data_IF_308149523423
#
_entry.id   IF_308149523423
#
_cell.length_a   1.000
_cell.length_b   1.000
_cell.length_c   1.000
_cell.angle_alpha   90.00
_cell.angle_beta   90.00
_cell.angle_gamma   90.00
#
_symmetry.space_group_name_H-M   'P 1'
#
loop_
_entity.id
_entity.type
_entity.pdbx_description
1 polymer ?
#
# COMPACT_ATOMS: atom_id res chain seq x y z
N UNK A 1 3.94 36.45 25.31
CA UNK A 1 3.40 35.39 24.31
C UNK A 1 2.57 34.71 24.93
N UNK A 2 1.24 34.59 23.73
CA UNK A 2 -0.05 33.93 24.09
C UNK A 2 0.46 32.66 23.91
N UNK A 3 0.18 32.00 25.16
CA UNK A 3 1.10 30.24 25.00
C UNK A 3 -0.56 29.70 24.67
N UNK A 4 -1.46 30.19 24.83
CA UNK A 4 -2.44 29.81 24.31
C UNK A 4 -2.82 29.46 22.59
N UNK A 5 -2.30 30.75 22.09
CA UNK A 5 -1.95 30.26 20.57
C UNK A 5 -1.29 29.41 19.58
N UNK A 6 -0.29 29.35 20.46
CA UNK A 6 0.53 28.13 20.36
C UNK A 6 0.33 26.47 20.57
N UNK A 7 -0.44 26.64 22.32
CA UNK A 7 -1.33 25.30 22.05
C UNK A 7 -2.26 25.13 20.95
N UNK A 8 -3.06 25.98 20.43
CA UNK A 8 -4.20 25.54 19.38
C UNK A 8 -3.59 25.74 18.00
N UNK A 9 -2.23 25.73 17.61
CA UNK A 9 -1.59 25.46 16.33
C UNK A 9 -1.00 24.22 16.87
N UNK A 10 -0.37 23.76 18.03
CA UNK A 10 0.34 22.25 18.11
C UNK A 10 -1.15 21.04 17.91
N UNK A 11 -1.76 21.79 18.62
CA UNK A 11 -3.76 20.15 18.47
C UNK A 11 -3.43 20.92 16.87
N UNK A 12 -4.24 21.90 16.47
CA UNK A 12 -4.33 21.77 15.01
C UNK A 12 -2.99 20.96 14.04
N UNK A 13 -2.05 21.09 14.05
CA UNK A 13 -0.92 20.28 13.64
C UNK A 13 -1.34 18.93 13.94
N UNK A 14 -1.22 18.27 14.79
CA UNK A 14 -1.57 17.04 15.37
C UNK A 14 -2.95 16.56 14.70
N UNK A 15 -3.80 17.42 14.42
CA UNK A 15 -5.00 16.91 13.73
C UNK A 15 -4.75 16.44 12.22
N UNK A 16 -3.50 17.42 11.90
CA UNK A 16 -3.83 17.11 10.57
C UNK A 16 -2.55 16.17 10.31
N UNK A 17 -1.91 16.05 11.09
CA UNK A 17 -0.68 14.60 11.12
C UNK A 17 -1.89 13.41 10.98
N UNK A 18 -2.55 13.50 12.13
CA UNK A 18 -3.49 12.12 12.30
C UNK A 18 -4.73 11.91 10.95
N UNK A 19 -5.34 13.32 10.17
CA UNK A 19 -6.03 12.59 9.08
C UNK A 19 -4.93 12.61 7.62
N UNK A 20 -3.77 12.83 7.89
CA UNK A 20 -2.73 12.26 7.10
C UNK A 20 -2.23 10.84 6.81
N UNK A 21 -2.07 10.71 8.24
CA UNK A 21 -1.99 9.06 8.27
C UNK A 21 -3.03 8.10 8.12
N UNK A 22 -3.82 8.46 8.44
CA UNK A 22 -5.37 8.02 7.86
C UNK A 22 -5.63 7.87 6.75
N UNK A 23 -5.45 9.01 6.18
CA UNK A 23 -5.40 8.74 4.29
C UNK A 23 -4.20 7.76 3.91
N UNK A 24 -2.97 8.05 4.45
CA UNK A 24 -2.15 6.82 3.92
C UNK A 24 -2.19 5.60 4.63
N UNK A 25 -2.71 4.88 5.55
CA UNK A 25 -3.32 4.03 6.10
C UNK A 25 -4.56 3.76 6.05
N UNK A 26 -4.84 4.01 5.09
CA UNK A 26 -6.40 3.76 4.52
C UNK A 26 -6.13 2.54 3.47
N UNK A 27 -6.63 1.69 3.81
CA UNK A 27 -6.47 0.16 3.32
C UNK A 27 -6.68 -0.39 1.91
N UNK A 28 -6.50 0.67 1.17
CA UNK A 28 -7.52 0.68 -0.42
C UNK A 28 -7.09 -0.18 -1.03
N UNK A 29 -7.90 -1.12 -1.44
CA UNK A 29 -7.72 -2.27 -2.54
C UNK A 29 -6.86 -1.45 -3.65
N UNK A 30 -6.66 -0.49 -4.09
CA UNK A 30 -5.44 0.42 -4.74
C UNK A 30 -3.81 -0.18 -4.11
N UNK A 31 -3.91 -0.16 -3.38
CA UNK A 31 -2.49 -0.68 -2.30
C UNK A 31 -2.33 -1.78 -3.03
N UNK A 32 -3.07 -3.21 -2.38
CA UNK A 32 -3.15 -4.46 -3.05
C UNK A 32 -3.18 -4.57 -4.36
N UNK A 33 -3.42 -4.09 -5.54
CA UNK A 33 -3.35 -3.99 -6.77
C UNK A 33 -2.42 -3.52 -7.10
N UNK A 34 -1.37 -2.62 -6.86
CA UNK A 34 0.08 -2.42 -6.83
C UNK A 34 0.67 -2.73 -6.27
N UNK A 35 0.84 -3.79 -5.06
CA UNK A 35 1.28 -4.79 -5.07
C UNK A 35 1.49 -5.99 -5.96
N UNK A 36 0.25 -6.03 -6.51
CA UNK A 36 0.06 -7.11 -7.09
C UNK A 36 0.32 -7.06 -8.56
N UNK A 37 0.39 -6.08 -8.97
CA UNK A 37 0.96 -5.56 -10.47
C UNK A 37 2.24 -5.61 -10.48
N UNK A 38 3.19 -5.33 -9.31
CA UNK A 38 4.32 -5.30 -9.04
C UNK A 38 5.36 -6.72 -9.14
N UNK A 39 4.21 -7.66 -8.37
CA UNK A 39 4.53 -9.05 -8.51
C UNK A 39 4.55 -9.71 -9.83
N UNK A 40 3.43 -9.38 -10.56
CA UNK A 40 2.92 -9.77 -11.91
C UNK A 40 4.16 -9.36 -12.74
N UNK A 41 4.62 -8.02 -12.45
CA UNK A 41 5.75 -8.09 -13.88
C UNK A 41 6.83 -9.25 -12.80
N UNK A 42 7.46 -9.27 -11.45
CA UNK A 42 8.19 -9.56 -11.19
C UNK A 42 8.37 -11.48 -11.90
N UNK A 43 7.11 -12.20 -11.59
CA UNK A 43 6.88 -13.23 -12.05
C UNK A 43 7.16 -13.45 -14.02
N UNK A 44 6.72 -12.32 -14.39
CA UNK A 44 7.13 -12.38 -16.34
C UNK A 44 8.85 -12.29 -16.61
N UNK A 45 9.33 -11.25 -15.67
CA UNK A 45 11.06 -11.19 -15.48
C UNK A 45 11.77 -12.87 -15.06
N UNK A 46 10.84 -13.17 -13.99
CA UNK A 46 11.74 -15.12 -13.85
C UNK A 46 11.44 -15.97 -15.04
N UNK A 47 9.88 -15.62 -15.74
CA UNK A 47 9.40 -16.38 -16.68
C UNK A 47 10.40 -16.03 -17.61
N UNK A 48 10.61 -15.14 -18.02
CA UNK A 48 11.75 -14.52 -19.34
C UNK A 48 13.32 -15.16 -19.47
N UNK A 49 13.23 -15.18 -18.25
CA UNK A 49 14.65 -15.51 -17.34
C UNK A 49 14.91 -17.42 -17.10
N UNK A 50 13.86 -17.38 -17.86
CA UNK A 50 13.67 -19.74 -17.75
C UNK A 50 13.48 -20.05 -16.30
N UNK A 51 13.45 -18.97 -15.62
CA UNK A 51 13.01 -19.73 -13.47
C UNK A 51 11.76 -19.54 -13.60
N UNK A 52 10.70 -20.69 -13.82
CA UNK A 52 9.95 -20.77 -13.77
C UNK A 52 9.28 -21.16 -12.40
N UNK A 53 9.89 -21.73 -11.82
CA UNK A 53 9.58 -22.14 -10.22
C UNK A 53 9.22 -20.39 -9.34
N UNK A 54 10.56 -19.48 -9.59
CA UNK A 54 10.44 -18.00 -9.50
C UNK A 54 8.94 -17.44 -9.29
N UNK A 55 8.91 -17.88 -11.25
CA UNK A 55 7.78 -17.03 -12.38
C UNK A 55 6.64 -17.48 -11.20
N UNK A 56 6.09 -18.85 -11.38
CA UNK A 56 4.99 -19.19 -10.42
C UNK A 56 5.16 -18.88 -8.91
N UNK A 57 5.97 -18.78 -8.06
CA UNK A 57 5.69 -17.95 -6.81
C UNK A 57 5.11 -16.24 -6.24
N UNK A 58 5.87 -15.92 -7.81
CA UNK A 58 5.71 -14.71 -7.76
C UNK A 58 3.79 -14.53 -8.41
N UNK A 59 3.41 -15.22 -9.40
CA UNK A 59 2.43 -14.91 -9.97
C UNK A 59 1.11 -15.78 -8.77
N UNK A 60 1.64 -16.46 -8.04
CA UNK A 60 0.41 -16.91 -7.10
C UNK A 60 0.28 -15.94 -5.78
N UNK A 61 1.44 -15.01 -5.52
CA UNK A 61 1.49 -14.00 -4.23
C UNK A 61 0.49 -13.05 -5.07
N UNK A 62 1.20 -12.75 -6.39
CA UNK A 62 0.10 -11.28 -7.08
C UNK A 62 -1.25 -11.30 -7.29
N UNK A 63 -1.56 -12.88 -7.40
CA UNK A 63 -3.24 -13.14 -7.43
C UNK A 63 -3.98 -13.12 -5.60
N UNK A 64 -3.19 -14.01 -4.47
CA UNK A 64 -3.52 -13.92 -3.36
C UNK A 64 -3.31 -12.06 -3.15
N UNK A 65 -2.76 -10.77 -3.35
CA UNK A 65 -3.02 -9.51 -3.31
C UNK A 65 -4.24 -9.10 -3.93
N UNK A 66 -4.47 -9.77 -5.72
CA UNK A 66 -5.50 -8.96 -6.27
C UNK A 66 -7.01 -9.63 -5.61
N UNK A 67 -6.81 -10.88 -4.62
CA UNK A 67 -8.31 -11.38 -4.06
C UNK A 67 -8.32 -10.37 -2.97
N UNK A 68 -6.93 -10.21 -1.96
CA UNK A 68 -7.56 -9.52 -1.16
C UNK A 68 -7.48 -7.61 -1.57
N UNK A 69 -7.09 -7.32 -2.76
CA UNK A 69 -7.78 -6.38 -3.36
C UNK A 69 -9.47 -6.26 -3.41
N UNK A 70 -9.79 -7.50 -4.16
CA UNK A 70 -11.62 -8.03 -4.15
C UNK A 70 -12.30 -7.87 -3.17
N UNK A 71 -11.26 -8.30 -1.80
CA UNK A 71 -12.46 -8.28 -0.87
C UNK A 71 -12.47 -6.96 0.17
N UNK A 72 -11.71 -5.65 -0.37
CA UNK A 72 -11.56 -4.76 0.58
C UNK A 72 -12.73 -3.78 -0.75
N UNK A 73 -12.99 -3.97 -1.72
CA UNK A 73 -13.91 -3.04 -2.85
C UNK A 73 -15.54 -3.52 -2.12
#
# INVERSE_FOLDING_TARGET
>A
MEWWKILILVVLAFVIIVLAAMYLFQDSATKYYKKARNLHFKGEKAYHSGNFDASEKYYKKAENFRKRARELE
#
